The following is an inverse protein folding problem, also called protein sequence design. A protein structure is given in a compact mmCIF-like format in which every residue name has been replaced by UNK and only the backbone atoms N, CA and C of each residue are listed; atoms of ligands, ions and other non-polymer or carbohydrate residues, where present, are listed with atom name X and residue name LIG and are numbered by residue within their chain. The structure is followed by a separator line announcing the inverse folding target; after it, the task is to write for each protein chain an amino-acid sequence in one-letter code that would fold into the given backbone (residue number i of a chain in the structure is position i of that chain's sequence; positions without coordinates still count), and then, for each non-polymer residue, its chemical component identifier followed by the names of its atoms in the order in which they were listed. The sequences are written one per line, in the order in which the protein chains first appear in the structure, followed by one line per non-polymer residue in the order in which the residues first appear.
data_IF_982993601754
#
_entry.id   IF_982993601754
#
_cell.length_a   1.000
_cell.length_b   1.000
_cell.length_c   1.000
_cell.angle_alpha   90.00
_cell.angle_beta   90.00
_cell.angle_gamma   90.00
#
_symmetry.space_group_name_H-M   'P 1'
#
loop_
_entity.id
_entity.type
_entity.pdbx_description
1 polymer ?
#
# COMPACT_ATOMS: atom_id res chain seq x y z
N UNK A 1 -8.40 -11.32 22.89
CA UNK A 1 -7.20 -10.64 23.84
C UNK A 1 -6.01 -10.91 22.45
N UNK A 2 -5.62 -11.92 22.08
CA UNK A 2 -4.45 -12.35 21.41
C UNK A 2 -3.96 -10.97 19.97
N UNK A 3 -5.45 -10.67 19.68
CA UNK A 3 -5.57 -9.89 18.60
C UNK A 3 -4.74 -8.47 19.05
N UNK A 4 -5.54 -7.75 20.20
CA UNK A 4 -5.24 -6.45 20.49
C UNK A 4 -3.73 -6.26 21.13
N UNK A 5 -2.91 -7.72 21.36
CA UNK A 5 -1.41 -7.70 21.64
C UNK A 5 -0.32 -7.66 20.65
N UNK A 6 -0.53 -8.35 19.37
CA UNK A 6 -0.22 -8.37 18.29
C UNK A 6 -0.52 -6.61 17.37
N UNK A 7 -1.44 -6.06 17.65
CA UNK A 7 -1.21 -4.80 17.20
C UNK A 7 -0.36 -3.40 18.20
N UNK A 8 -0.52 -3.82 19.26
CA UNK A 8 0.64 -3.00 19.99
C UNK A 8 2.06 -3.62 19.47
N UNK A 9 2.64 -4.56 19.80
CA UNK A 9 3.56 -5.33 19.45
C UNK A 9 4.13 -4.37 18.09
N UNK A 10 3.43 -4.43 16.93
CA UNK A 10 3.49 -3.34 15.60
C UNK A 10 3.52 -2.38 15.41
N UNK A 11 2.92 -1.46 16.84
CA UNK A 11 3.05 -0.15 16.66
C UNK A 11 4.16 0.14 17.45
N UNK A 12 4.91 -0.71 18.89
CA UNK A 12 6.31 -0.52 19.22
C UNK A 12 7.04 -0.71 18.06
N UNK A 13 7.09 -1.37 17.67
CA UNK A 13 8.10 -2.12 16.19
C UNK A 13 8.02 -0.47 14.92
N UNK A 14 7.25 -0.40 14.64
CA UNK A 14 7.02 0.76 14.19
C UNK A 14 7.41 2.24 14.44
N UNK A 15 7.36 2.18 16.14
CA UNK A 15 7.77 3.50 16.75
C UNK A 15 9.43 3.74 16.80
N UNK A 16 10.03 2.22 16.98
CA UNK A 16 11.35 1.83 16.90
C UNK A 16 12.06 2.03 15.58
N UNK A 17 11.35 1.58 14.91
CA UNK A 17 12.28 1.70 13.21
C UNK A 17 11.71 3.15 12.92
N UNK A 18 10.70 3.83 13.62
CA UNK A 18 10.57 4.88 13.14
C UNK A 18 11.84 6.55 12.35
N UNK A 19 12.75 6.89 13.23
CA UNK A 19 14.13 7.46 12.91
C UNK A 19 15.24 6.91 12.17
N UNK A 20 15.26 5.54 12.05
CA UNK A 20 15.56 4.91 10.43
C UNK A 20 15.52 5.00 9.08
N UNK A 21 13.81 5.21 9.28
CA UNK A 21 12.98 4.88 8.23
C UNK A 21 12.92 6.51 8.20
N UNK A 22 12.64 7.41 8.85
CA UNK A 22 12.53 8.63 8.51
C UNK A 22 13.86 9.52 7.84
N UNK A 23 14.85 8.70 8.37
CA UNK A 23 16.64 9.11 7.34
C UNK A 23 16.62 8.67 6.09
N UNK A 24 16.17 7.27 5.64
CA UNK A 24 16.17 6.83 4.86
C UNK A 24 14.98 7.55 3.75
N UNK A 25 13.55 7.89 4.09
CA UNK A 25 12.86 8.24 3.16
C UNK A 25 13.04 9.99 2.86
N UNK A 26 13.83 10.80 4.03
CA UNK A 26 15.36 11.72 3.56
C UNK A 26 16.02 11.49 2.35
N UNK A 27 16.46 10.42 2.49
CA UNK A 27 17.76 9.84 1.54
C UNK A 27 16.81 10.09 0.12
N UNK A 28 15.92 8.94 -0.13
CA UNK A 28 15.43 8.20 -1.42
C UNK A 28 14.59 9.56 -1.71
N UNK A 29 13.83 10.47 -0.92
CA UNK A 29 13.03 11.50 -1.84
C UNK A 29 13.37 12.43 -2.73
N UNK A 30 14.79 12.84 -3.30
CA UNK A 30 15.34 13.09 -3.79
C UNK A 30 15.60 12.61 -5.41
N UNK A 31 15.22 11.63 -5.41
CA UNK A 31 14.95 10.93 -6.75
C UNK A 31 13.96 11.72 -8.03
N UNK A 32 14.05 12.40 -8.59
CA UNK A 32 12.94 12.45 -9.40
C UNK A 32 11.86 11.45 -10.06
N UNK A 33 10.36 11.51 -9.87
CA UNK A 33 9.28 10.50 -10.37
C UNK A 33 10.04 10.49 -11.73
N UNK A 34 10.41 9.41 -11.84
CA UNK A 34 10.76 8.20 -12.77
C UNK A 34 8.99 7.95 -13.57
N UNK A 35 9.43 7.88 -14.93
CA UNK A 35 8.04 7.68 -15.76
C UNK A 35 7.56 5.78 -15.52
N UNK A 36 8.67 5.47 -14.85
CA UNK A 36 8.74 3.80 -14.50
C UNK A 36 8.07 3.83 -12.98
N UNK A 37 7.18 4.64 -12.39
CA UNK A 37 6.91 5.07 -10.96
C UNK A 37 6.16 3.72 -10.75
N UNK A 38 6.32 3.03 -9.25
CA UNK A 38 5.59 1.96 -8.59
C UNK A 38 5.13 2.27 -7.79
N UNK A 39 3.48 2.20 -7.82
CA UNK A 39 2.54 3.00 -6.93
C UNK A 39 1.45 2.04 -6.62
N UNK A 40 1.03 2.03 -4.91
CA UNK A 40 0.57 1.68 -4.08
C UNK A 40 -0.88 2.01 -3.91
N UNK A 41 -1.62 1.61 -3.99
CA UNK A 41 -2.51 2.12 -3.66
C UNK A 41 -3.62 0.89 -2.55
N UNK A 42 -4.09 1.65 -1.62
CA UNK A 42 -4.59 1.28 0.13
C UNK A 42 -6.27 1.92 -0.20
N UNK A 43 -7.17 1.15 -0.89
CA UNK A 43 -8.41 2.08 -0.48
C UNK A 43 -9.20 1.10 0.65
N UNK A 44 -10.27 1.95 1.10
CA UNK A 44 -10.63 0.93 2.19
C UNK A 44 -10.81 -0.55 2.23
N UNK A 45 -10.28 -0.99 2.85
CA UNK A 45 -10.11 -2.16 2.55
C UNK A 45 -10.95 -3.30 3.26
N UNK A 46 -12.43 -3.27 3.50
CA UNK A 46 -13.47 -4.27 3.72
C UNK A 46 -14.84 -3.57 3.18
N UNK A 47 -14.77 -2.39 2.66
CA UNK A 47 -16.30 -1.81 2.27
C UNK A 47 -15.79 -2.02 0.44
N UNK A 48 -16.93 -2.66 0.06
CA UNK A 48 -17.43 -3.08 -1.45
C UNK A 48 -17.32 -1.87 -2.45
N UNK A 49 -18.61 -1.11 -1.91
CA UNK A 49 -18.85 0.46 -2.33
C UNK A 49 -17.97 1.23 -2.60
N UNK A 50 -17.14 1.36 -1.33
CA UNK A 50 -15.86 2.47 -1.20
C UNK A 50 -14.49 1.99 -2.65
N UNK A 51 -14.27 1.02 -2.64
CA UNK A 51 -13.70 0.23 -3.54
C UNK A 51 -14.20 0.65 -4.97
N UNK A 52 -15.36 0.57 -5.47
CA UNK A 52 -15.64 1.35 -6.31
C UNK A 52 -16.02 2.98 -6.90
N UNK A 53 -15.75 3.52 -5.54
CA UNK A 53 -15.78 4.94 -5.64
C UNK A 53 -14.13 5.59 -6.04
N UNK A 54 -13.43 4.53 -5.58
CA UNK A 54 -12.18 4.56 -6.03
C UNK A 54 -11.42 4.19 -7.26
N UNK A 55 -12.37 3.30 -7.94
CA UNK A 55 -11.27 3.49 -9.06
C UNK A 55 -11.62 4.07 -10.29
N UNK A 56 -12.01 5.65 -9.93
CA UNK A 56 -11.35 6.77 -11.32
C UNK A 56 -9.84 7.34 -10.62
N UNK A 57 -9.48 6.88 -9.58
CA UNK A 57 -8.63 7.03 -8.88
C UNK A 57 -7.49 6.38 -9.81
N UNK A 58 -7.39 4.26 -9.69
CA UNK A 58 -7.00 3.99 -10.84
C UNK A 58 -6.44 4.59 -12.27
N UNK A 59 -7.54 5.33 -12.60
CA UNK A 59 -7.67 5.84 -14.46
C UNK A 59 -6.89 7.14 -13.86
N UNK A 60 -6.95 7.80 -13.27
CA UNK A 60 -6.11 9.22 -13.20
C UNK A 60 -4.64 9.02 -13.27
N UNK A 61 -4.59 7.96 -12.41
CA UNK A 61 -3.14 7.82 -12.10
C UNK A 61 -2.36 7.01 -13.38
N UNK A 62 -2.89 5.68 -14.03
CA UNK A 62 -2.50 5.29 -15.22
C UNK A 62 -2.23 6.21 -16.47
N UNK A 63 -3.75 7.76 -16.39
CA UNK A 63 -3.68 8.79 -17.54
C UNK A 63 -2.17 9.79 -17.21
N UNK A 64 -1.69 9.64 -16.02
CA UNK A 64 -0.81 11.03 -15.63
C UNK A 64 0.64 9.98 -15.42
N UNK A 65 0.59 8.94 -15.29
CA UNK A 65 1.82 7.76 -14.93
C UNK A 65 1.36 6.31 -15.71
N UNK A 66 1.59 6.70 -17.32
CA UNK A 66 1.14 5.13 -18.17
C UNK A 66 1.94 4.20 -17.93
N UNK A 67 3.58 4.15 -17.98
CA UNK A 67 4.37 3.37 -17.47
C UNK A 67 4.52 2.68 -15.55
N UNK A 68 3.91 3.21 -15.43
CA UNK A 68 3.43 3.35 -13.60
C UNK A 68 3.33 1.57 -13.20
N UNK A 69 3.69 0.72 -12.59
CA UNK A 69 3.17 -0.27 -11.89
C UNK A 69 2.44 0.21 -10.92
N UNK A 70 0.83 -0.04 -11.25
CA UNK A 70 -0.12 0.08 -10.05
C UNK A 70 -0.37 -0.99 -9.24
N UNK A 71 -0.29 -1.57 -7.97
CA UNK A 71 -0.56 -2.73 -7.57
C UNK A 71 -1.78 -2.07 -6.48
N UNK A 72 -2.57 -2.95 -5.94
CA UNK A 72 -3.55 -2.27 -5.04
C UNK A 72 -3.99 -3.27 -4.04
N UNK A 73 -3.70 -2.95 -2.83
CA UNK A 73 -3.55 -3.89 -1.63
C UNK A 73 -5.54 -4.16 -0.77
N UNK A 74 -5.74 -5.08 -1.25
CA UNK A 74 -7.29 -4.77 -0.71
C UNK A 74 -7.69 -6.65 0.04
N UNK A 75 -8.78 -6.54 0.30
CA UNK A 75 -9.71 -7.70 0.80
C UNK A 75 -9.96 -8.74 -0.39
N UNK A 76 -10.01 -10.09 0.21
CA UNK A 76 -9.88 -11.14 -0.72
C UNK A 76 -11.86 -11.04 -1.59
N UNK A 77 -13.16 -10.16 -0.99
CA UNK A 77 -13.66 -9.98 -1.13
C UNK A 77 -14.21 -8.92 -2.38
N UNK A 78 -13.05 -8.40 -2.20
CA UNK A 78 -12.97 -7.05 -3.00
C UNK A 78 -11.78 -7.03 -4.44
N UNK A 79 -11.70 -7.98 -4.41
CA UNK A 79 -10.35 -8.65 -5.00
C UNK A 79 -11.06 -8.92 -6.17
N UNK A 80 -12.52 -10.03 -5.83
CA UNK A 80 -13.09 -9.86 -7.09
C UNK A 80 -13.96 -8.92 -8.65
N UNK A 81 -13.47 -7.94 -7.87
CA UNK A 81 -14.52 -6.88 -8.18
C UNK A 81 -12.99 -6.27 -9.21
N UNK A 82 -12.13 -6.35 -9.02
CA UNK A 82 -11.09 -5.45 -9.60
C UNK A 82 -10.18 -6.40 -10.50
N UNK A 83 -10.69 -7.53 -9.92
CA UNK A 83 -9.79 -8.60 -11.10
C UNK A 83 -9.20 -8.59 -12.80
N UNK A 84 -10.55 -7.97 -12.87
CA UNK A 84 -10.73 -7.48 -14.98
C UNK A 84 -9.96 -6.08 -14.61
N UNK A 85 -9.90 -5.26 -14.24
CA UNK A 85 -9.72 -3.73 -14.08
C UNK A 85 -8.14 -3.81 -15.03
N UNK A 86 -8.34 -3.36 -16.44
CA UNK A 86 -6.67 -3.36 -16.99
C UNK A 86 -6.17 -2.35 -16.57
N UNK A 87 -6.14 -1.26 -15.43
CA UNK A 87 -5.16 -0.29 -15.16
C UNK A 87 -4.78 -0.64 -14.25
N UNK A 88 -4.52 -2.17 -13.67
CA UNK A 88 -4.08 -2.59 -12.39
C UNK A 88 -3.11 -3.62 -12.27
N UNK A 89 -1.74 -3.59 -12.31
CA UNK A 89 -1.19 -4.31 -12.65
C UNK A 89 -1.13 -5.57 -11.60
N UNK A 90 -1.61 -5.47 -10.61
CA UNK A 90 -1.10 -6.36 -9.33
C UNK A 90 -2.25 -5.82 -8.50
N UNK A 91 -3.21 -7.45 -8.02
CA UNK A 91 -3.68 -7.19 -6.36
C UNK A 91 -2.84 -8.20 -5.62
N UNK A 92 -2.82 -7.37 -4.12
CA UNK A 92 -2.17 -7.79 -3.24
C UNK A 92 -3.68 -8.20 -2.41
N UNK A 93 -3.77 -10.03 -2.06
CA UNK A 93 -5.01 -9.83 -1.09
C UNK A 93 -4.68 -9.82 0.08
N UNK A 94 -4.87 -8.74 1.42
CA UNK A 94 -4.26 -8.94 2.82
C UNK A 94 -4.38 -9.91 3.64
N UNK A 95 -5.42 -10.74 3.40
CA UNK A 95 -5.85 -12.07 3.81
C UNK A 95 -4.48 -13.30 3.93
N UNK A 96 -4.21 -12.93 2.73
CA UNK A 96 -3.35 -14.19 1.88
C UNK A 96 -1.99 -14.15 2.73
N UNK A 97 -1.76 -13.08 3.51
CA UNK A 97 -0.47 -12.83 4.28
C UNK A 97 -0.66 -12.52 6.20
N UNK A 98 0.31 -13.12 6.48
CA UNK A 98 0.43 -12.60 8.00
C UNK A 98 0.82 -11.25 7.58
N UNK A 99 0.96 -9.73 8.88
CA UNK A 99 1.15 -8.57 8.74
C UNK A 99 2.78 -9.02 8.49
N UNK A 100 3.99 -9.75 8.83
CA UNK A 100 4.88 -9.21 8.62
C UNK A 100 5.44 -9.88 6.97
N UNK A 101 4.74 -11.48 6.63
CA UNK A 101 4.89 -11.53 5.29
C UNK A 101 4.34 -9.92 4.40
N UNK A 102 2.90 -9.86 4.57
CA UNK A 102 3.03 -8.16 3.61
C UNK A 102 4.13 -7.30 3.51
N UNK A 103 4.75 -6.85 4.43
CA UNK A 103 5.71 -5.94 4.94
C UNK A 103 6.75 -6.29 3.80
N UNK A 104 7.21 -7.87 4.31
CA UNK A 104 8.28 -8.42 3.35
C UNK A 104 7.62 -8.08 1.52
N UNK A 105 6.44 -8.46 1.18
CA UNK A 105 5.98 -8.50 0.00
C UNK A 105 6.21 -6.92 -0.67
N UNK A 106 5.36 -6.31 0.18
CA UNK A 106 5.59 -4.41 0.58
C UNK A 106 7.08 -3.83 -0.35
N UNK A 107 8.19 -4.36 0.34
CA UNK A 107 9.59 -3.81 0.59
C UNK A 107 10.45 -4.76 -0.87
N UNK A 108 9.90 -6.07 -1.12
CA UNK A 108 10.44 -6.56 -2.60
C UNK A 108 10.03 -6.03 -3.74
N UNK A 109 8.72 -5.30 -3.25
CA UNK A 109 8.16 -4.75 -4.41
C UNK A 109 8.79 -3.29 -5.13
N UNK A 110 9.20 -2.70 -3.76
CA UNK A 110 9.84 -1.32 -3.78
C UNK A 110 8.92 -0.36 -4.43
N UNK A 111 7.76 0.05 -3.74
CA UNK A 111 7.01 0.51 -3.95
C UNK A 111 7.49 2.51 -3.61
N UNK A 112 7.47 3.36 -5.08
CA UNK A 112 7.88 4.78 -4.92
C UNK A 112 6.95 5.33 -4.20
N UNK A 113 5.50 5.31 -4.23
CA UNK A 113 4.84 6.22 -4.02
C UNK A 113 3.51 5.11 -3.16
N UNK A 114 2.81 5.31 -2.38
CA UNK A 114 1.23 5.00 -1.87
C UNK A 114 0.69 6.23 -1.59
N UNK A 115 -0.73 5.63 -2.04
CA UNK A 115 -1.96 6.38 -2.33
C UNK A 115 -3.18 5.54 -0.73
N UNK A 116 -2.70 6.17 0.16
CA UNK A 116 -3.24 5.13 1.58
C UNK A 116 -4.77 6.14 1.52
N UNK A 117 -5.98 5.62 0.86
CA UNK A 117 -7.51 6.16 0.67
C UNK A 117 -8.27 5.41 2.30
N UNK A 118 -7.72 4.89 2.80
CA UNK A 118 -8.27 4.03 3.86
C UNK A 118 -8.53 5.07 5.48
N UNK A 119 -8.97 5.40 6.26
CA UNK A 119 -9.63 5.66 7.64
C UNK A 119 -8.91 4.88 8.33
N UNK A 120 -8.41 3.81 8.17
CA UNK A 120 -7.99 3.02 9.51
C UNK A 120 -6.43 2.98 9.38
N UNK A 121 -6.01 3.00 10.50
CA UNK A 121 -4.46 3.32 11.13
C UNK A 121 -3.77 2.16 10.59
N UNK A 122 -4.41 0.31 10.02
CA UNK A 122 -3.73 -0.54 9.57
C UNK A 122 -3.16 0.07 8.25
N UNK A 123 -3.72 0.65 7.30
CA UNK A 123 -2.96 1.11 5.82
C UNK A 123 -2.00 2.15 5.74
N UNK A 124 -2.07 2.94 7.08
CA UNK A 124 -0.84 3.78 7.49
C UNK A 124 0.26 3.17 7.80
N UNK A 125 0.31 2.21 8.79
CA UNK A 125 1.34 0.87 9.49
C UNK A 125 1.82 0.02 8.54
N UNK A 126 0.88 -0.54 7.39
CA UNK A 126 1.54 -0.92 6.35
C UNK A 126 2.57 -0.73 5.47
N UNK A 127 2.26 0.75 4.89
CA UNK A 127 2.35 1.44 4.01
C UNK A 127 4.29 2.02 4.82
N UNK A 128 3.54 2.52 5.83
CA UNK A 128 5.18 3.18 6.69
C UNK A 128 6.25 1.93 6.84
N UNK A 129 5.85 0.37 7.37
CA UNK A 129 6.62 -0.43 7.42
C UNK A 129 7.36 -0.92 6.28
N UNK A 130 6.28 -0.76 5.30
CA UNK A 130 6.44 -1.45 4.07
C UNK A 130 8.03 -0.55 2.86
N UNK A 131 8.48 0.93 3.80
CA UNK A 131 9.06 1.88 3.18
C UNK A 131 8.75 2.52 1.87
N UNK A 132 7.32 2.52 1.16
CA UNK A 132 6.89 3.26 0.92
C UNK A 132 7.02 4.74 0.70
N UNK A 133 7.55 5.22 -0.03
CA UNK A 133 7.75 6.79 -0.24
C UNK A 133 6.39 7.33 -0.81
N UNK A 134 5.88 8.45 0.25
CA UNK A 134 4.67 9.31 -0.37
C UNK A 134 5.34 10.54 -0.38
#
# INVERSE_FOLDING_TARGET
MKRKIKNIYWMCRAFLESPFIFLRIKIKSRNNVSKKSRILVIPQLTRVGDIICVTPTFRAIKEQYPDSFLAVLVSNKAAGILKNNPRIDKIIIFEEYTSHELVCVIRELDFHWSLNLSATSNGSIITFLGMVNN
#
